data_IF_509783538973
#
_entry.id   IF_509783538973
#
_cell.length_a   1.000
_cell.length_b   1.000
_cell.length_c   1.000
_cell.angle_alpha   90.00
_cell.angle_beta   90.00
_cell.angle_gamma   90.00
#
_symmetry.space_group_name_H-M   'P 1'
#
loop_
_entity.id
_entity.type
_entity.pdbx_description
1 polymer ?
#
# COMPACT_ATOMS: atom_id res chain seq x y z
N UNK A 1 -0.24 -19.64 5.09
CA UNK A 1 -1.14 -18.90 3.97
C UNK A 1 -2.58 -18.79 4.20
N UNK A 2 -3.45 -18.12 5.48
CA UNK A 2 -4.41 -18.27 6.15
C UNK A 2 -5.28 -17.00 5.68
N UNK A 3 -6.47 -17.40 5.44
CA UNK A 3 -7.77 -16.33 5.34
C UNK A 3 -7.64 -15.25 4.32
N UNK A 4 -6.65 -15.68 3.33
CA UNK A 4 -6.10 -14.89 2.33
C UNK A 4 -7.72 -14.82 1.08
N UNK A 5 -7.72 -13.59 0.87
CA UNK A 5 -9.59 -13.25 0.62
C UNK A 5 -9.76 -13.34 -0.87
N UNK A 6 -9.86 -15.00 -1.30
CA UNK A 6 -9.47 -15.38 -2.73
C UNK A 6 -10.84 -15.08 -3.44
N UNK A 7 -11.78 -14.54 -3.36
CA UNK A 7 -12.83 -14.35 -3.98
C UNK A 7 -12.87 -13.19 -3.63
N UNK A 8 -12.51 -12.15 -3.02
CA UNK A 8 -12.74 -10.59 -3.44
C UNK A 8 -11.73 -10.56 -4.68
N UNK A 9 -10.47 -11.13 -4.21
CA UNK A 9 -9.20 -11.10 -5.44
C UNK A 9 -10.11 -11.33 -6.84
N UNK A 10 -10.78 -12.38 -6.89
CA UNK A 10 -11.32 -12.93 -8.24
C UNK A 10 -12.19 -12.14 -8.79
N UNK A 11 -13.25 -11.14 -7.79
CA UNK A 11 -14.06 -10.43 -7.85
C UNK A 11 -13.68 -9.10 -8.90
N UNK A 12 -12.22 -8.66 -8.53
CA UNK A 12 -11.28 -7.33 -8.86
C UNK A 12 -10.91 -8.34 -9.65
N UNK A 13 -10.81 -9.16 -10.43
CA UNK A 13 -9.82 -9.57 -11.94
C UNK A 13 -8.12 -10.00 -11.07
N UNK A 14 -7.88 -9.68 -10.15
CA UNK A 14 -6.57 -10.16 -9.96
C UNK A 14 -5.88 -11.38 -9.35
N UNK A 15 -6.93 -12.86 -9.47
CA UNK A 15 -6.98 -13.76 -9.38
C UNK A 15 -7.98 -14.83 -10.43
N UNK A 16 -7.72 -15.91 -11.36
CA UNK A 16 -8.72 -16.30 -11.50
C UNK A 16 -9.11 -17.64 -11.29
N UNK A 17 -10.84 -17.70 -10.98
CA UNK A 17 -11.38 -18.46 -10.46
C UNK A 17 -10.82 -20.27 -10.91
N UNK A 18 -10.30 -20.92 -10.33
CA UNK A 18 -9.80 -22.55 -10.47
C UNK A 18 -11.10 -23.33 -9.52
N UNK A 19 -11.30 -24.58 -10.13
CA UNK A 19 -12.21 -25.55 -9.41
C UNK A 19 -11.38 -26.32 -8.35
N UNK A 20 -9.89 -26.37 -8.37
CA UNK A 20 -9.28 -27.12 -7.32
C UNK A 20 -8.82 -25.86 -5.80
N UNK A 21 -8.78 -26.36 -4.97
CA UNK A 21 -8.02 -25.77 -4.07
C UNK A 21 -6.17 -25.76 -3.89
N UNK A 22 -5.61 -26.79 -4.98
CA UNK A 22 -4.32 -26.88 -5.20
C UNK A 22 -4.18 -25.75 -6.51
N UNK A 23 -4.67 -25.56 -7.26
CA UNK A 23 -4.85 -24.74 -8.83
C UNK A 23 -5.11 -22.68 -8.20
N UNK A 24 -6.10 -22.78 -6.87
CA UNK A 24 -6.22 -21.95 -6.24
C UNK A 24 -4.81 -21.22 -5.44
N UNK A 25 -4.28 -22.32 -4.95
CA UNK A 25 -2.65 -21.82 -4.16
C UNK A 25 -1.61 -21.73 -5.05
N UNK A 26 -2.00 -22.33 -6.34
CA UNK A 26 -0.91 -21.92 -7.52
C UNK A 26 -0.62 -20.27 -7.65
N UNK A 27 -2.36 -19.74 -7.70
CA UNK A 27 -2.92 -18.37 -8.22
C UNK A 27 -2.24 -17.70 -7.00
N UNK A 28 -2.66 -17.77 -5.83
CA UNK A 28 -2.12 -16.86 -4.81
C UNK A 28 -0.67 -17.09 -4.53
N UNK A 29 0.17 -18.07 -4.86
CA UNK A 29 1.49 -18.14 -4.92
C UNK A 29 2.20 -16.95 -5.65
N UNK A 30 1.06 -17.27 -7.31
CA UNK A 30 1.87 -16.13 -8.20
C UNK A 30 1.41 -14.89 -8.08
N UNK A 31 0.01 -14.18 -7.58
CA UNK A 31 -0.12 -12.92 -7.12
C UNK A 31 0.58 -12.29 -6.03
N UNK A 32 1.43 -12.96 -4.97
CA UNK A 32 2.29 -12.96 -4.16
C UNK A 32 3.62 -12.87 -4.68
N UNK A 33 3.79 -13.35 -6.08
CA UNK A 33 5.28 -13.37 -6.30
C UNK A 33 5.81 -14.47 -5.65
N UNK A 34 5.93 -15.33 -4.86
CA UNK A 34 6.50 -16.22 -4.16
C UNK A 34 6.18 -17.75 -4.34
N UNK A 35 7.26 -18.36 -4.16
CA UNK A 35 7.60 -20.02 -5.04
C UNK A 35 7.04 -20.91 -4.06
N UNK A 36 6.56 -20.43 -3.01
CA UNK A 36 6.01 -21.65 -1.86
C UNK A 36 5.28 -21.08 -0.82
N UNK A 37 4.78 -21.40 0.25
CA UNK A 37 4.12 -20.93 1.48
C UNK A 37 4.48 -20.70 1.98
N UNK A 38 5.92 -21.32 2.40
CA UNK A 38 6.67 -20.96 3.61
C UNK A 38 7.64 -19.69 3.17
N UNK A 39 8.09 -19.33 2.09
CA UNK A 39 8.17 -18.35 1.47
C UNK A 39 7.24 -16.83 1.71
N UNK A 40 5.98 -16.73 1.68
CA UNK A 40 4.96 -16.09 2.17
C UNK A 40 4.89 -15.97 3.44
N UNK A 41 5.23 -16.89 4.04
CA UNK A 41 5.26 -17.04 5.56
C UNK A 41 6.86 -16.42 6.28
N UNK A 42 8.12 -16.26 5.37
CA UNK A 42 8.85 -15.55 5.82
C UNK A 42 8.61 -13.97 5.52
N UNK A 43 7.90 -13.84 4.77
CA UNK A 43 7.53 -12.61 3.94
C UNK A 43 6.40 -11.57 5.03
N UNK A 44 5.58 -12.48 5.52
CA UNK A 44 4.40 -11.88 5.62
C UNK A 44 3.73 -12.09 6.91
N UNK A 45 4.06 -13.58 7.38
CA UNK A 45 3.81 -13.85 8.85
C UNK A 45 4.95 -13.84 9.76
N UNK A 46 6.16 -14.36 9.95
CA UNK A 46 7.46 -14.12 10.13
C UNK A 46 8.54 -13.40 9.57
N UNK A 47 8.50 -11.83 9.88
CA UNK A 47 9.51 -11.01 8.71
C UNK A 47 10.94 -11.24 9.15
N UNK A 48 12.25 -11.75 9.00
CA UNK A 48 13.72 -11.66 9.39
C UNK A 48 13.80 -10.25 9.52
N UNK A 49 13.32 -9.47 8.86
CA UNK A 49 13.64 -7.89 9.13
C UNK A 49 12.20 -7.38 9.96
N UNK A 50 13.04 -6.44 11.26
CA UNK A 50 11.85 -5.69 11.66
C UNK A 50 10.92 -4.61 11.64
N UNK A 51 9.81 -5.34 10.74
CA UNK A 51 9.06 -4.08 10.19
C UNK A 51 8.31 -3.72 10.53
N UNK A 52 7.89 -2.37 11.39
CA UNK A 52 6.83 -1.84 12.09
C UNK A 52 5.91 -2.18 11.53
N UNK A 53 5.08 -3.15 12.01
CA UNK A 53 3.33 -3.73 11.58
C UNK A 53 2.76 -3.13 12.83
N UNK A 54 1.27 -2.44 12.53
CA UNK A 54 0.75 -1.94 13.42
C UNK A 54 0.15 -3.65 14.39
N UNK A 55 -0.22 -3.58 15.32
CA UNK A 55 -1.27 -4.12 15.93
C UNK A 55 -2.53 -4.81 14.89
N UNK A 56 -3.07 -3.72 14.12
CA UNK A 56 -4.15 -4.29 13.12
C UNK A 56 -3.60 -5.25 11.95
N UNK A 57 -2.40 -5.16 11.67
CA UNK A 57 -1.96 -6.17 10.72
C UNK A 57 -2.33 -7.77 11.13
N UNK A 58 -1.83 -7.44 12.40
CA UNK A 58 -1.72 -9.01 13.13
C UNK A 58 -3.25 -9.89 13.60
N UNK A 59 -4.11 -8.98 13.53
CA UNK A 59 -5.67 -9.09 13.25
C UNK A 59 -5.92 -10.18 12.32
N UNK A 60 -5.76 -9.73 11.21
CA UNK A 60 -5.96 -10.95 10.04
C UNK A 60 -4.87 -10.27 8.92
N UNK A 61 -3.80 -11.68 8.73
CA UNK A 61 -2.20 -11.46 8.13
C UNK A 61 -3.40 -11.58 6.32
N UNK A 62 -4.35 -12.38 6.87
CA UNK A 62 -4.43 -12.79 4.97
C UNK A 62 -4.95 -11.63 4.10
N UNK A 63 -5.98 -10.74 4.81
CA UNK A 63 -6.42 -9.79 4.50
C UNK A 63 -5.80 -8.53 4.21
N UNK A 64 -4.86 -8.25 5.14
CA UNK A 64 -3.63 -7.21 5.18
C UNK A 64 -2.52 -7.51 4.21
N UNK A 65 -2.00 -8.89 4.16
CA UNK A 65 -1.41 -8.90 2.87
C UNK A 65 -1.61 -8.95 1.49
N UNK A 66 -2.40 -9.11 1.15
CA UNK A 66 -3.59 -9.08 0.12
C UNK A 66 -3.40 -7.66 -0.26
N UNK A 67 -3.75 -6.97 0.74
CA UNK A 67 -4.22 -5.35 0.31
C UNK A 67 -2.83 -4.83 -0.18
N UNK A 68 -2.12 -5.22 0.98
CA UNK A 68 -0.85 -4.42 0.50
C UNK A 68 0.14 -4.83 -1.04
N UNK A 69 0.05 -6.15 -1.33
CA UNK A 69 0.49 -6.82 -2.13
C UNK A 69 -0.72 -5.97 -3.48
N UNK A 70 -1.72 -5.69 -3.40
CA UNK A 70 -2.30 -5.04 -4.85
C UNK A 70 -1.76 -3.69 -4.99
N UNK A 71 -1.61 -2.72 -3.50
CA UNK A 71 -0.79 -1.87 -3.55
C UNK A 71 0.67 -1.99 -3.94
N UNK A 72 1.52 -3.03 -4.34
CA UNK A 72 2.41 -2.96 -4.51
C UNK A 72 2.44 -2.76 -6.13
N UNK A 73 1.56 -4.08 -6.68
CA UNK A 73 1.04 -4.07 -7.83
C UNK A 73 1.40 -3.12 -8.58
N UNK A 74 0.20 -2.35 -8.32
CA UNK A 74 -0.48 -0.81 -8.76
C UNK A 74 0.97 0.15 -8.56
N UNK A 75 1.74 -0.05 -7.64
CA UNK A 75 2.58 0.94 -7.25
C UNK A 75 4.20 0.75 -8.05
N UNK A 76 4.20 -0.98 -8.81
CA UNK A 76 5.43 -1.13 -9.82
C UNK A 76 4.88 -0.23 -11.10
N UNK A 77 4.09 -0.30 -11.81
CA UNK A 77 3.36 0.77 -12.68
C UNK A 77 3.66 2.19 -12.55
N UNK A 78 3.67 2.76 -11.16
CA UNK A 78 3.98 4.07 -11.22
C UNK A 78 5.39 4.49 -11.24
N UNK A 79 5.71 4.98 -12.58
CA UNK A 79 6.96 5.64 -12.71
C UNK A 79 7.35 6.98 -11.49
N UNK A 80 8.28 6.92 -10.85
CA UNK A 80 8.75 7.89 -9.83
C UNK A 80 10.49 7.98 -10.01
N UNK A 81 10.67 9.69 -9.61
CA UNK A 81 11.86 9.64 -9.50
C UNK A 81 12.91 9.23 -7.99
N UNK A 82 14.04 9.13 -8.03
CA UNK A 82 14.47 8.99 -6.82
C UNK A 82 13.90 9.53 -5.53
N UNK A 83 14.06 8.86 -4.24
CA UNK A 83 12.78 9.57 -2.87
C UNK A 83 14.42 10.29 -2.80
N UNK A 84 13.75 11.64 -2.28
CA UNK A 84 13.94 13.07 -1.94
C UNK A 84 13.37 13.46 -0.34
N UNK A 85 13.68 13.18 0.91
CA UNK A 85 13.05 13.33 1.99
C UNK A 85 12.64 15.57 1.80
N UNK A 86 13.41 16.42 1.91
CA UNK A 86 12.75 17.67 1.36
C UNK A 86 12.03 17.89 0.72
N UNK A 87 12.25 17.17 -0.82
CA UNK A 87 11.55 17.34 -1.87
C UNK A 87 9.93 16.37 -1.47
N UNK A 88 9.72 15.63 -0.73
CA UNK A 88 8.66 15.14 -0.20
C UNK A 88 8.07 15.88 0.82
N UNK A 89 8.94 16.24 1.99
CA UNK A 89 7.88 17.05 2.68
C UNK A 89 7.69 18.48 2.02
N UNK A 90 8.26 19.33 1.12
CA UNK A 90 7.40 20.15 0.38
C UNK A 90 6.06 19.58 -0.65
N UNK A 91 6.28 18.82 -0.87
CA UNK A 91 5.38 17.86 -1.19
C UNK A 91 3.78 17.72 -0.66
N UNK A 92 4.35 17.13 0.28
CA UNK A 92 3.14 17.03 1.57
C UNK A 92 2.42 18.23 1.93
N UNK A 93 3.05 19.77 1.94
CA UNK A 93 2.02 20.66 2.04
C UNK A 93 1.70 21.49 0.82
N UNK A 94 2.05 21.22 -0.17
CA UNK A 94 1.25 21.77 -1.73
C UNK A 94 0.09 20.93 -1.40
N UNK A 95 -0.05 19.31 -1.10
CA UNK A 95 -1.04 18.31 -1.37
C UNK A 95 -1.95 18.59 -0.03
N UNK A 96 -1.58 19.48 1.09
CA UNK A 96 -2.25 20.33 2.39
C UNK A 96 -3.23 20.85 1.47
N UNK A 97 -2.69 21.80 0.87
CA UNK A 97 -3.60 23.02 0.07
C UNK A 97 -4.68 22.83 -0.99
N UNK A 98 -4.18 21.77 -1.54
CA UNK A 98 -5.25 20.89 -2.66
C UNK A 98 -6.20 19.87 -2.21
N UNK A 99 -6.07 19.53 -0.76
CA UNK A 99 -6.91 18.81 -0.59
C UNK A 99 -8.58 19.34 -0.05
N UNK A 100 -8.46 20.77 -0.73
CA UNK A 100 -9.70 22.24 -0.48
C UNK A 100 -10.84 22.09 -1.99
N UNK A 101 -9.94 21.04 -3.16
CA UNK A 101 -10.47 20.98 -4.50
C UNK A 101 -11.46 20.00 -4.65
N UNK A 102 -12.16 19.48 -5.42
CA UNK A 102 -12.93 18.60 -5.62
C UNK A 102 -11.14 17.19 -6.08
N UNK A 103 -11.74 16.17 -5.66
CA UNK A 103 -11.14 14.74 -6.34
C UNK A 103 -10.39 14.55 -7.38
N UNK A 104 -11.36 14.95 -8.21
CA UNK A 104 -11.08 14.88 -9.45
C UNK A 104 -9.70 15.78 -10.30
N UNK A 105 -9.20 16.88 -9.45
CA UNK A 105 -8.67 18.12 -9.21
C UNK A 105 -7.27 17.54 -8.73
N UNK A 106 -7.21 17.44 -7.84
CA UNK A 106 -6.22 17.01 -6.58
C UNK A 106 -5.89 15.68 -6.42
N UNK A 107 -6.59 14.56 -6.70
CA UNK A 107 -5.93 13.13 -7.11
C UNK A 107 -5.18 13.00 -7.76
N UNK A 108 -5.32 13.64 -9.43
CA UNK A 108 -3.98 13.42 -10.22
C UNK A 108 -2.79 14.10 -10.13
N UNK A 109 -2.73 15.07 -8.97
CA UNK A 109 -1.73 16.37 -8.82
C UNK A 109 -1.12 15.95 -7.55
N UNK A 110 -1.82 14.99 -6.58
CA UNK A 110 -0.90 14.76 -5.56
C UNK A 110 -0.33 13.29 -6.23
N UNK A 111 -0.97 12.09 -6.99
CA UNK A 111 0.21 11.40 -7.86
C UNK A 111 1.72 11.73 -8.44
N UNK A 112 1.18 12.88 -9.13
CA UNK A 112 2.39 13.26 -9.84
C UNK A 112 3.10 14.28 -9.18
N UNK A 113 2.91 14.80 -7.68
CA UNK A 113 4.19 15.61 -6.98
C UNK A 113 4.52 14.16 -5.93
N UNK A 114 3.96 13.12 -5.74
CA UNK A 114 4.69 12.36 -4.75
C UNK A 114 5.46 11.58 -5.80
N UNK A 115 4.96 11.42 -6.92
CA UNK A 115 6.14 10.70 -8.01
C UNK A 115 7.44 11.37 -8.04
N UNK A 116 7.25 12.39 -8.21
CA UNK A 116 8.35 13.51 -8.39
C UNK A 116 9.09 13.39 -7.34
N UNK A 117 8.82 12.90 -5.93
CA UNK A 117 9.68 12.83 -5.27
C UNK A 117 9.95 11.19 -4.67
N UNK A 118 10.17 10.28 -5.24
CA UNK A 118 10.20 9.14 -5.13
C UNK A 118 8.59 8.38 -4.68
N UNK A 119 7.81 8.57 -4.60
CA UNK A 119 6.39 8.23 -3.68
C UNK A 119 5.87 7.55 -4.95
N UNK A 120 5.15 6.34 -4.88
CA UNK A 120 3.97 6.14 -5.30
C UNK A 120 2.62 6.18 -4.65
N UNK A 121 1.81 6.75 -5.27
CA UNK A 121 0.76 7.13 -4.56
C UNK A 121 -0.40 6.15 -5.13
N UNK A 122 -1.06 5.57 -4.37
CA UNK A 122 -1.96 4.05 -4.44
C UNK A 122 -3.22 4.35 -3.98
N UNK A 123 -4.45 4.06 -4.41
CA UNK A 123 -5.48 3.75 -3.95
C UNK A 123 -5.90 2.04 -4.22
N UNK A 124 -6.41 1.44 -3.04
CA UNK A 124 -7.00 0.22 -3.69
C UNK A 124 -8.12 0.26 -2.66
N UNK A 125 -9.30 -0.37 -3.18
CA UNK A 125 -10.58 -0.48 -2.69
C UNK A 125 -10.17 -1.44 -1.32
N UNK A 126 -10.89 -1.35 0.00
CA UNK A 126 -10.97 -1.96 0.91
C UNK A 126 -11.10 -3.50 0.35
N UNK A 127 -10.63 -4.44 1.23
CA UNK A 127 -10.89 -5.80 1.48
C UNK A 127 -11.41 -5.86 2.50
N UNK A 128 -12.26 -7.31 2.54
CA UNK A 128 -13.22 -7.78 4.47
C UNK A 128 -12.45 -7.75 5.07
N UNK A 129 -12.38 -6.73 5.95
CA UNK A 129 -11.63 -6.80 7.41
C UNK A 129 -10.19 -6.15 7.29
N UNK A 130 -9.82 -5.44 6.36
CA UNK A 130 -9.10 -4.64 6.91
C UNK A 130 -9.40 -3.34 7.22
N UNK A 131 -9.52 -2.50 8.59
CA UNK A 131 -9.83 -2.04 8.91
C UNK A 131 -8.96 -0.39 8.86
N UNK A 132 -8.10 -0.31 8.06
CA UNK A 132 -6.92 0.89 7.74
C UNK A 132 -7.30 1.53 6.46
N UNK A 133 -7.31 3.39 6.77
CA UNK A 133 -7.08 4.14 6.20
C UNK A 133 -5.69 4.35 5.30
N UNK A 134 -4.94 3.86 5.34
CA UNK A 134 -3.80 3.47 4.88
C UNK A 134 -2.24 3.02 5.54
N UNK A 135 -1.92 3.29 4.31
CA UNK A 135 -0.34 1.89 4.72
C UNK A 135 0.79 2.78 4.07
N UNK A 136 2.29 3.33 4.38
CA UNK A 136 3.16 3.27 3.96
C UNK A 136 3.85 2.41 4.35
N UNK A 137 4.80 1.48 3.17
CA UNK A 137 5.82 0.50 2.57
C UNK A 137 7.04 1.29 1.20
N UNK A 138 8.13 0.93 1.77
CA UNK A 138 9.19 1.23 1.22
C UNK A 138 9.63 0.03 -0.12
N UNK A 139 9.70 0.06 -1.13
CA UNK A 139 9.88 -1.04 -2.73
C UNK A 139 10.96 -1.32 -3.08
N UNK A 140 11.65 0.00 -2.74
CA UNK A 140 13.14 -0.07 -2.84
C UNK A 140 13.74 1.14 -1.84
N UNK A 141 15.17 0.97 -1.68
CA UNK A 141 16.01 2.07 -1.21
C UNK A 141 15.28 3.23 -1.90
N UNK A 142 15.05 3.39 -2.99
CA UNK A 142 14.95 4.99 -3.76
C UNK A 142 13.23 5.32 -3.68
N UNK A 143 12.29 4.41 -3.77
CA UNK A 143 11.09 4.55 -4.42
C UNK A 143 9.83 3.74 -2.62
N UNK A 144 9.26 4.53 -2.47
CA UNK A 144 8.37 4.47 -1.37
C UNK A 144 7.00 4.48 -2.16
N UNK A 145 5.65 3.45 -1.25
CA UNK A 145 4.46 3.72 -1.33
C UNK A 145 3.58 4.36 0.14
N UNK A 146 2.90 5.03 -0.63
CA UNK A 146 1.39 5.24 0.10
C UNK A 146 0.44 4.55 -0.23
N UNK A 147 -0.39 3.46 0.64
CA UNK A 147 -1.07 3.20 -0.01
C UNK A 147 -2.31 3.35 0.97
N UNK A 148 -3.52 3.84 -0.07
CA UNK A 148 -4.92 4.52 0.65
C UNK A 148 -5.96 3.44 0.55
N UNK A 149 -6.96 3.28 1.41
CA UNK A 149 -8.33 2.50 1.14
C UNK A 149 -9.35 3.90 0.51
N UNK A 150 -9.74 3.25 -0.23
CA UNK A 150 -11.12 4.20 -0.72
C UNK A 150 -12.61 4.44 0.21
N UNK A 151 -12.16 3.71 1.09
CA UNK A 151 -12.82 3.97 2.25
C UNK A 151 -13.14 5.21 2.41
N UNK A 152 -14.52 5.27 2.54
CA UNK A 152 -15.35 7.40 2.94
C UNK A 152 -14.78 8.18 1.71
N UNK A 153 -14.64 9.57 1.75
CA UNK A 153 -15.01 10.50 1.29
C UNK A 153 -12.95 10.81 1.00
N UNK A 154 -12.34 10.40 -0.01
CA UNK A 154 -10.96 10.81 -0.74
C UNK A 154 -10.80 12.22 0.13
N UNK A 155 -11.66 12.99 0.08
CA UNK A 155 -11.29 14.60 0.87
C UNK A 155 -11.24 14.66 2.43
N UNK A 156 -11.92 13.85 3.17
CA UNK A 156 -11.68 13.46 4.79
C UNK A 156 -10.42 12.75 4.91
N UNK A 157 -9.95 11.92 4.04
CA UNK A 157 -8.74 11.10 4.70
C UNK A 157 -7.35 12.09 4.15
N UNK A 158 -7.62 12.76 3.24
CA UNK A 158 -6.33 13.75 3.08
C UNK A 158 -6.64 14.67 3.49
N UNK A 159 -7.22 15.23 3.94
CA UNK A 159 -7.81 16.52 4.83
C UNK A 159 -7.51 16.59 6.21
N UNK A 160 -7.54 15.12 6.60
CA UNK A 160 -7.08 14.85 8.62
C UNK A 160 -5.92 15.16 8.62
N UNK A 161 -5.16 15.82 9.41
CA UNK A 161 -3.95 16.31 10.04
C UNK A 161 -3.08 14.73 10.68
N UNK A 162 -4.00 13.94 11.07
CA UNK A 162 -3.76 12.71 11.67
C UNK A 162 -2.97 11.67 10.47
N UNK A 163 -3.73 12.00 9.71
CA UNK A 163 -3.17 10.72 8.08
C UNK A 163 -1.83 11.60 7.99
N UNK A 164 -1.70 12.78 7.18
CA UNK A 164 -1.01 13.78 6.61
C UNK A 164 0.87 13.47 7.88
N UNK A 165 -0.16 13.20 9.13
CA UNK A 165 1.37 13.36 10.08
C UNK A 165 2.06 12.06 10.05
N UNK A 166 0.85 11.09 9.90
CA UNK A 166 1.33 9.50 9.92
C UNK A 166 2.33 9.26 8.72
N UNK A 167 2.13 9.63 7.47
CA UNK A 167 2.57 9.44 6.08
C UNK A 167 3.98 10.40 6.38
N UNK A 168 4.38 11.71 6.55
CA UNK A 168 5.91 12.52 6.64
C UNK A 168 6.17 11.52 7.60
N UNK A 169 5.86 11.31 8.80
CA UNK A 169 6.58 10.57 9.90
C UNK A 169 7.33 8.80 9.62
N UNK A 170 6.09 8.28 9.25
CA UNK A 170 6.57 6.80 8.34
C UNK A 170 7.35 6.56 6.97
N UNK A 171 7.99 8.27 6.62
CA UNK A 171 8.85 8.40 5.89
C UNK A 171 10.13 8.79 6.35
N UNK A 172 10.04 9.49 7.07
CA UNK A 172 11.40 10.58 7.95
C UNK A 172 12.26 9.16 8.55
N UNK A 173 11.33 8.06 9.28
CA UNK A 173 12.26 7.34 9.88
C UNK A 173 12.91 6.35 9.60
N UNK A 174 12.93 5.95 8.42
CA UNK A 174 13.72 5.12 7.57
C UNK A 174 14.89 5.79 7.01
N UNK A 175 14.94 6.93 6.95
CA UNK A 175 15.91 7.89 6.39
C UNK A 175 17.43 8.22 7.43
N UNK A 176 16.84 7.57 9.15
CA UNK A 176 17.64 7.43 10.59
C UNK A 176 18.13 6.26 10.70
N UNK A 177 17.50 5.28 9.66
CA UNK A 177 18.37 4.09 9.96
C UNK A 177 18.87 3.16 9.22
N UNK A 178 19.20 4.06 8.33
CA UNK A 178 20.50 3.66 6.91
C UNK A 178 21.82 4.52 7.24
#
# INVERSE_FOLDING_TARGET
MDNIPTKDLINQGVLDASQSKADMVGEALRFYGVANVDAWKDVWEDPKVAARRSDCFETDIGAASAWIRLGELQAQDIACAPYQADGFKAVMQKIRDLTVKEPAVFLPAMRELCASCGVAFVMVPELKNVPWNGATKWLTPSKAMILVSLRGKSEDIFGSPSFMRHITYSMERRNDSI
#
